data_IF_691882363700
#
_entry.id   IF_691882363700
#
_cell.length_a   1.000
_cell.length_b   1.000
_cell.length_c   1.000
_cell.angle_alpha   90.00
_cell.angle_beta   90.00
_cell.angle_gamma   90.00
#
_symmetry.space_group_name_H-M   'P 1'
#
loop_
_entity.id
_entity.type
_entity.pdbx_description
1 polymer ?
#
# COMPACT_ATOMS: atom_id res chain seq x y z
N UNK A 1 16.06 30.61 32.15
CA UNK A 1 16.90 31.99 31.54
C UNK A 1 16.82 32.01 30.11
N UNK A 2 16.54 33.43 29.48
CA UNK A 2 15.97 33.81 28.65
C UNK A 2 17.35 34.01 27.90
N UNK A 3 17.49 34.39 26.30
CA UNK A 3 18.40 35.19 25.94
C UNK A 3 18.16 34.39 24.56
N UNK A 4 17.57 35.39 23.37
CA UNK A 4 17.98 36.19 22.48
C UNK A 4 17.85 34.98 20.74
N UNK A 5 17.47 35.14 20.20
CA UNK A 5 17.59 36.33 18.92
C UNK A 5 18.51 36.15 17.77
N UNK A 6 17.71 35.98 16.32
CA UNK A 6 18.58 35.74 15.46
C UNK A 6 17.46 35.65 14.33
N UNK A 7 17.13 37.04 14.28
CA UNK A 7 16.57 37.06 12.62
C UNK A 7 17.28 37.07 11.37
N UNK A 8 17.34 36.35 10.51
CA UNK A 8 17.53 37.03 9.28
C UNK A 8 16.63 36.68 7.95
N UNK A 9 15.74 37.74 7.63
CA UNK A 9 15.26 37.92 6.12
C UNK A 9 16.59 38.03 4.78
N UNK A 10 15.52 37.23 4.04
CA UNK A 10 16.74 37.58 3.11
C UNK A 10 15.32 37.10 1.71
N UNK A 11 14.95 38.17 0.94
CA UNK A 11 14.04 38.38 -0.25
C UNK A 11 15.17 38.15 -1.59
N UNK A 12 14.53 37.66 -2.29
CA UNK A 12 14.91 37.32 -3.73
C UNK A 12 13.85 37.65 -4.64
N UNK A 13 13.66 38.41 -5.04
CA UNK A 13 12.79 39.38 -6.14
C UNK A 13 12.84 38.52 -7.82
N UNK A 14 11.87 37.83 -8.15
CA UNK A 14 11.21 38.16 -9.46
C UNK A 14 11.70 38.43 -10.37
N UNK A 15 12.12 37.26 -11.50
CA UNK A 15 12.14 37.94 -12.55
C UNK A 15 11.14 37.25 -13.71
N UNK A 16 9.91 37.67 -14.29
CA UNK A 16 9.43 37.74 -15.19
C UNK A 16 10.01 37.31 -17.04
N UNK A 17 9.80 37.11 -17.87
CA UNK A 17 10.15 36.97 -18.99
C UNK A 17 9.23 38.15 -19.73
N UNK A 18 9.79 39.13 -20.28
CA UNK A 18 8.80 40.50 -20.79
C UNK A 18 8.21 39.52 -21.93
N UNK A 19 7.03 39.83 -22.02
CA UNK A 19 5.88 39.90 -23.27
C UNK A 19 6.64 40.56 -24.62
N UNK A 20 6.51 40.20 -25.70
CA UNK A 20 6.67 40.71 -26.77
C UNK A 20 5.77 42.17 -27.71
N UNK A 21 6.22 43.08 -27.82
CA UNK A 21 5.07 44.34 -28.46
C UNK A 21 4.76 43.91 -29.44
N UNK A 22 3.22 44.83 -29.87
CA UNK A 22 2.62 44.69 -31.05
C UNK A 22 3.06 45.53 -32.42
N UNK A 23 3.11 44.94 -33.55
CA UNK A 23 3.50 45.45 -34.82
C UNK A 23 2.50 44.78 -35.57
N UNK A 24 2.46 45.98 -36.82
CA UNK A 24 1.42 46.98 -36.95
C UNK A 24 0.00 46.33 -37.88
N UNK A 25 -1.21 46.94 -37.67
CA UNK A 25 -2.29 46.53 -38.61
C UNK A 25 -2.11 46.93 -39.64
N UNK A 26 -2.56 45.93 -40.79
CA UNK A 26 -2.43 45.65 -42.47
C UNK A 26 -3.64 45.66 -42.39
N UNK A 27 -4.82 46.50 -42.58
CA UNK A 27 -5.69 46.39 -43.23
C UNK A 27 -5.40 45.71 -44.55
N UNK A 28 -6.91 44.80 -45.01
CA UNK A 28 -6.63 43.54 -45.81
C UNK A 28 -8.50 43.36 -45.87
N UNK A 29 -8.82 44.12 -47.31
CA UNK A 29 -10.16 44.22 -47.74
C UNK A 29 -10.43 42.74 -47.98
N UNK A 30 -12.23 41.97 -47.77
CA UNK A 30 -12.30 41.00 -47.76
C UNK A 30 -12.28 40.48 -49.16
N UNK A 31 -11.16 39.37 -49.36
CA UNK A 31 -11.50 38.84 -50.49
C UNK A 31 -11.94 37.41 -49.73
N UNK A 32 -12.90 36.79 -50.25
CA UNK A 32 -13.59 35.78 -50.19
C UNK A 32 -12.43 34.51 -50.26
N UNK A 33 -11.95 33.85 -49.12
CA UNK A 33 -11.26 32.86 -49.75
C UNK A 33 -12.24 31.42 -49.94
N UNK A 34 -11.91 30.89 -51.43
CA UNK A 34 -11.99 29.63 -51.69
C UNK A 34 -11.88 28.39 -50.56
N UNK A 35 -12.78 27.71 -49.79
CA UNK A 35 -12.23 26.73 -49.13
C UNK A 35 -11.34 25.64 -50.01
N UNK A 36 -10.21 25.93 -49.09
CA UNK A 36 -9.24 25.10 -49.61
C UNK A 36 -9.90 23.41 -49.17
N UNK A 37 -9.79 22.50 -49.71
CA UNK A 37 -10.28 21.16 -49.50
C UNK A 37 -8.87 20.12 -48.49
N UNK A 38 -9.03 20.49 -47.15
CA UNK A 38 -8.10 20.10 -45.87
C UNK A 38 -7.99 18.19 -46.67
N UNK A 39 -6.98 18.11 -46.67
CA UNK A 39 -6.37 16.94 -46.95
C UNK A 39 -6.74 16.21 -45.56
N UNK A 40 -8.00 15.12 -45.66
CA UNK A 40 -7.94 14.33 -44.21
C UNK A 40 -6.42 13.95 -44.33
N UNK A 41 -5.90 13.86 -42.84
CA UNK A 41 -4.70 13.49 -41.85
C UNK A 41 -4.60 11.87 -42.56
N UNK A 42 -3.33 11.43 -42.70
CA UNK A 42 -3.63 10.03 -42.65
C UNK A 42 -3.98 9.20 -41.60
N UNK A 43 -4.31 8.04 -41.74
CA UNK A 43 -4.78 7.08 -40.23
C UNK A 43 -3.04 7.08 -39.32
N UNK A 44 -3.14 7.65 -38.35
CA UNK A 44 -1.72 8.07 -37.38
C UNK A 44 -1.52 6.26 -37.17
N UNK A 45 -0.58 6.05 -36.83
CA UNK A 45 0.22 5.20 -37.21
C UNK A 45 -0.33 4.65 -35.25
N UNK A 46 -0.94 3.88 -35.24
CA UNK A 46 -1.35 3.00 -33.74
C UNK A 46 0.09 3.12 -32.73
N UNK A 47 -0.06 3.86 -32.12
CA UNK A 47 0.81 3.31 -30.76
C UNK A 47 0.43 2.36 -30.05
N UNK A 48 1.43 1.34 -29.78
CA UNK A 48 0.94 0.17 -29.39
C UNK A 48 0.69 0.40 -28.05
N UNK A 49 -0.50 -0.01 -27.70
CA UNK A 49 -0.89 0.34 -26.12
C UNK A 49 -0.41 -0.49 -25.04
N UNK A 50 0.06 0.29 -23.95
CA UNK A 50 1.00 -0.49 -23.26
C UNK A 50 0.12 -2.12 -22.66
N UNK A 51 0.96 -3.16 -22.46
CA UNK A 51 0.52 -3.79 -21.87
C UNK A 51 -0.93 -3.72 -20.81
N UNK A 52 -2.06 -4.51 -20.71
CA UNK A 52 -2.73 -4.37 -19.70
C UNK A 52 -1.96 -5.42 -18.03
N UNK A 53 -1.48 -4.48 -17.37
CA UNK A 53 -0.71 -4.75 -16.43
C UNK A 53 -2.03 -5.89 -15.40
N UNK A 54 -2.09 -7.22 -15.21
CA UNK A 54 -3.22 -7.74 -14.61
C UNK A 54 -3.25 -7.15 -12.89
N UNK A 55 -4.01 -6.91 -12.06
CA UNK A 55 -4.19 -6.13 -11.25
C UNK A 55 -4.63 -6.94 -9.84
N UNK A 56 -3.94 -7.35 -9.03
CA UNK A 56 -4.16 -8.19 -8.17
C UNK A 56 -5.18 -8.34 -7.41
N UNK A 57 -6.32 -8.62 -7.00
CA UNK A 57 -7.47 -8.70 -6.24
C UNK A 57 -7.35 -9.34 -5.00
N UNK A 58 -6.52 -8.33 -4.03
CA UNK A 58 -6.27 -8.82 -2.65
C UNK A 58 -7.49 -9.00 -1.69
N UNK A 59 -8.73 -8.29 -2.26
CA UNK A 59 -9.77 -8.61 -1.14
C UNK A 59 -10.14 -10.17 -1.15
N UNK A 60 -10.81 -10.52 -2.99
CA UNK A 60 -10.97 -12.00 -3.21
C UNK A 60 -9.94 -13.05 -2.46
N UNK A 61 -8.82 -12.90 -2.20
CA UNK A 61 -7.89 -13.62 -1.81
C UNK A 61 -7.82 -13.07 -0.39
N UNK A 62 -7.68 -12.44 0.61
CA UNK A 62 -7.52 -12.69 1.60
C UNK A 62 -8.93 -13.08 2.47
N UNK A 63 -10.49 -12.75 2.02
CA UNK A 63 -11.92 -12.49 2.46
C UNK A 63 -11.84 -13.95 2.93
N UNK A 64 -11.65 -14.94 1.88
CA UNK A 64 -12.25 -16.62 2.14
C UNK A 64 -11.32 -16.75 3.77
N UNK A 65 -9.93 -16.52 3.29
CA UNK A 65 -8.85 -16.81 4.73
C UNK A 65 -9.72 -16.59 6.10
N UNK A 66 -9.86 -15.45 6.10
CA UNK A 66 -9.68 -14.61 6.75
C UNK A 66 -11.81 -15.11 7.69
N UNK A 67 -12.14 -15.13 6.63
CA UNK A 67 -13.46 -16.10 6.93
C UNK A 67 -13.23 -17.60 7.67
N UNK A 68 -12.28 -18.61 7.07
CA UNK A 68 -12.02 -19.72 7.34
C UNK A 68 -11.25 -19.72 9.09
N UNK A 69 -10.56 -18.50 9.26
CA UNK A 69 -9.54 -18.36 10.32
C UNK A 69 -10.66 -17.86 11.40
N UNK A 70 -11.79 -17.40 11.05
CA UNK A 70 -12.66 -16.79 12.42
C UNK A 70 -13.91 -17.92 12.35
N UNK A 71 -13.80 -19.29 12.00
CA UNK A 71 -14.44 -20.32 12.50
C UNK A 71 -13.60 -20.99 13.07
N UNK A 72 -12.17 -21.31 13.14
CA UNK A 72 -11.41 -22.81 13.71
C UNK A 72 -11.62 -22.23 14.92
N UNK A 73 -11.94 -23.59 15.57
CA UNK A 73 -11.26 -23.56 16.94
C UNK A 73 -9.83 -23.07 17.75
N UNK A 74 -10.27 -22.41 18.84
CA UNK A 74 -8.65 -22.12 19.18
C UNK A 74 -9.13 -20.35 18.83
N UNK A 75 -9.60 -20.29 18.48
CA UNK A 75 -9.91 -18.24 18.31
C UNK A 75 -10.94 -18.18 19.27
N UNK A 76 -10.33 -17.18 20.38
CA UNK A 76 -11.16 -16.31 21.25
C UNK A 76 -11.64 -14.71 20.87
N UNK A 77 -13.14 -15.05 20.66
CA UNK A 77 -13.59 -13.42 20.33
C UNK A 77 -13.67 -12.36 21.12
N UNK A 78 -13.38 -11.12 20.49
CA UNK A 78 -12.37 -10.15 21.43
C UNK A 78 -10.84 -10.14 21.42
N UNK A 79 -10.17 -11.06 21.65
CA UNK A 79 -8.69 -11.09 21.29
C UNK A 79 -8.43 -10.24 21.05
N UNK A 80 -7.31 -9.88 21.77
CA UNK A 80 -6.33 -8.32 21.26
C UNK A 80 -5.33 -9.30 19.67
N UNK A 81 -4.97 -8.77 18.84
CA UNK A 81 -4.69 -9.47 17.29
C UNK A 81 -3.68 -8.46 16.79
N UNK A 82 -2.49 -8.82 16.99
CA UNK A 82 -1.31 -8.38 16.28
C UNK A 82 -1.23 -8.80 14.92
N UNK A 83 -1.41 -7.88 14.00
CA UNK A 83 -1.21 -8.31 12.24
C UNK A 83 0.25 -7.70 12.03
N UNK A 84 0.57 -8.65 11.36
CA UNK A 84 2.47 -8.79 10.94
C UNK A 84 2.28 -7.81 9.57
N UNK A 85 3.05 -7.19 8.74
CA UNK A 85 3.33 -7.03 7.51
C UNK A 85 2.92 -8.17 6.79
N UNK A 86 2.13 -8.19 5.46
CA UNK A 86 2.21 -9.27 4.08
C UNK A 86 3.93 -8.83 3.99
N UNK A 87 4.76 -10.13 3.49
CA UNK A 87 5.68 -10.43 3.60
C UNK A 87 5.73 -11.37 1.85
N UNK A 88 6.27 -10.60 0.91
CA UNK A 88 6.59 -10.71 -0.52
C UNK A 88 7.71 -11.93 -0.58
N UNK A 89 7.71 -13.00 -0.80
CA UNK A 89 8.42 -14.10 -1.23
C UNK A 89 8.56 -14.92 -2.61
N UNK A 90 8.07 -13.77 -3.67
CA UNK A 90 7.67 -13.98 -4.71
C UNK A 90 8.66 -14.35 -5.45
N UNK A 91 9.43 -14.47 -7.00
CA UNK A 91 10.33 -14.28 -7.77
C UNK A 91 10.27 -12.59 -8.05
N UNK A 92 9.04 -12.03 -8.02
CA UNK A 92 9.29 -10.72 -8.21
C UNK A 92 8.89 -9.48 -7.16
N UNK A 93 8.30 -8.40 -7.90
CA UNK A 93 7.68 -7.58 -7.00
C UNK A 93 6.87 -7.16 -6.98
N UNK A 94 5.70 -7.45 -5.46
CA UNK A 94 4.42 -7.16 -5.39
C UNK A 94 3.89 -5.65 -4.38
N UNK A 95 3.09 -5.24 -4.85
CA UNK A 95 2.52 -4.00 -4.02
C UNK A 95 1.98 -4.19 -2.35
N UNK A 96 2.67 -5.05 -1.65
CA UNK A 96 2.46 -5.93 -0.43
C UNK A 96 1.32 -4.99 0.87
N UNK A 97 1.91 -3.49 0.30
CA UNK A 97 1.80 -2.46 1.73
C UNK A 97 0.17 -2.32 0.93
N UNK A 98 -0.74 -2.85 -0.11
CA UNK A 98 -2.21 -2.68 -0.43
C UNK A 98 -2.21 -4.09 0.36
N UNK A 99 -1.89 -5.49 0.28
CA UNK A 99 -2.09 -6.49 0.52
C UNK A 99 -2.31 -6.35 1.89
N UNK A 100 -1.55 -5.46 2.54
CA UNK A 100 -1.53 -5.12 4.23
C UNK A 100 -2.44 -4.60 4.74
N UNK A 101 -2.99 -3.39 4.05
CA UNK A 101 -4.09 -2.51 3.89
C UNK A 101 -5.33 -3.36 4.23
N UNK A 102 -5.36 -4.21 2.58
CA UNK A 102 -6.59 -4.99 2.86
C UNK A 102 -6.58 -5.80 4.28
N UNK A 103 -5.72 -7.11 4.29
CA UNK A 103 -5.88 -7.10 5.37
C UNK A 103 -6.64 -7.02 6.58
N UNK A 104 -5.65 -5.59 7.39
CA UNK A 104 -6.48 -4.55 8.52
C UNK A 104 -7.76 -4.14 8.31
N UNK A 105 -8.17 -4.25 7.07
CA UNK A 105 -9.73 -4.15 7.26
C UNK A 105 -10.45 -5.01 6.76
N UNK A 106 -10.47 -6.56 6.52
CA UNK A 106 -11.06 -7.13 6.50
C UNK A 106 -11.11 -7.76 7.88
N UNK A 107 -10.08 -8.02 8.50
CA UNK A 107 -9.72 -7.97 9.79
C UNK A 107 -11.10 -7.35 11.04
N UNK A 108 -10.61 -5.99 10.50
CA UNK A 108 -11.49 -4.76 11.49
C UNK A 108 -12.75 -4.91 11.15
N UNK A 109 -13.37 -5.54 10.15
CA UNK A 109 -15.00 -5.72 10.07
C UNK A 109 -15.42 -6.86 10.44
N UNK A 110 -14.64 -7.48 10.90
CA UNK A 110 -15.45 -9.03 11.37
C UNK A 110 -15.64 -8.89 12.78
N UNK A 111 -15.42 -7.96 13.91
CA UNK A 111 -15.24 -7.63 15.41
C UNK A 111 -15.07 -8.90 16.10
N UNK A 112 -14.23 -10.07 15.53
CA UNK A 112 -13.78 -10.76 16.07
C UNK A 112 -12.28 -10.52 16.96
N UNK A 113 -11.53 -9.70 16.54
CA UNK A 113 -10.66 -9.49 16.68
C UNK A 113 -10.41 -7.76 17.24
N UNK A 114 -9.99 -7.25 18.46
CA UNK A 114 -9.36 -6.01 18.41
C UNK A 114 -8.13 -5.71 18.08
N UNK A 115 -7.97 -5.27 17.01
CA UNK A 115 -6.56 -4.99 16.58
C UNK A 115 -5.74 -4.11 17.35
N UNK A 116 -4.51 -4.17 17.30
CA UNK A 116 -3.56 -3.46 17.47
C UNK A 116 -3.66 -2.11 16.46
N UNK A 117 -3.56 -1.06 16.63
CA UNK A 117 -3.44 0.48 15.95
C UNK A 117 -1.69 0.29 15.07
N UNK A 118 -2.16 0.42 13.88
CA UNK A 118 -0.73 0.62 13.18
C UNK A 118 0.18 2.13 13.62
N UNK A 119 -0.36 2.88 14.09
CA UNK A 119 0.02 3.81 14.94
C UNK A 119 1.11 3.04 16.28
N UNK A 120 0.00 2.37 16.63
CA UNK A 120 0.72 1.99 18.39
C UNK A 120 2.11 0.56 17.84
N UNK A 121 1.77 0.17 16.56
CA UNK A 121 2.35 -1.04 16.29
C UNK A 121 3.84 -0.36 15.75
N UNK A 122 3.95 0.60 14.90
CA UNK A 122 4.86 1.28 14.79
C UNK A 122 5.70 2.36 15.83
N UNK A 123 5.34 2.73 16.86
CA UNK A 123 6.16 3.51 18.37
C UNK A 123 6.79 1.83 18.81
N UNK A 124 5.40 0.77 18.71
CA UNK A 124 6.46 -0.66 19.97
C UNK A 124 7.42 -1.05 19.06
N UNK A 125 7.74 -1.08 17.53
CA UNK A 125 8.87 -1.08 16.88
C UNK A 125 9.95 -0.27 17.22
N UNK A 126 10.01 0.75 16.91
CA UNK A 126 10.39 1.49 17.18
C UNK A 126 11.34 1.60 18.42
N UNK A 127 10.21 1.69 19.28
CA UNK A 127 11.49 1.22 20.86
C UNK A 127 12.12 0.27 21.36
N UNK A 128 11.54 -0.84 20.57
CA UNK A 128 12.35 -1.93 20.37
C UNK A 128 13.66 -2.54 19.53
N UNK A 129 13.65 -0.82 18.79
CA UNK A 129 14.82 -1.26 17.77
C UNK A 129 14.91 -1.96 16.60
N UNK A 130 13.04 -2.34 16.36
CA UNK A 130 12.74 -2.50 14.88
C UNK A 130 12.40 -1.76 14.17
N UNK A 131 12.69 -2.14 12.73
CA UNK A 131 12.26 -1.25 11.59
C UNK A 131 10.74 -1.24 11.43
N UNK A 132 10.33 -0.28 11.62
CA UNK A 132 8.76 -0.27 10.84
C UNK A 132 8.06 -1.04 9.90
N UNK A 133 9.47 -0.75 8.91
CA UNK A 133 8.75 -2.11 7.51
C UNK A 133 9.41 -3.42 7.56
N UNK A 134 9.91 -3.66 8.61
CA UNK A 134 10.41 -5.07 8.79
C UNK A 134 9.30 -5.53 9.20
N UNK A 135 9.11 -7.12 8.72
CA UNK A 135 8.38 -8.11 8.90
C UNK A 135 8.40 -8.91 10.22
N UNK A 136 7.80 -9.22 11.15
CA UNK A 136 8.41 -9.61 12.27
C UNK A 136 9.07 -11.41 12.06
N UNK A 137 9.55 -11.28 10.86
CA UNK A 137 10.75 -12.65 10.38
C UNK A 137 11.28 -13.84 11.53
N UNK A 138 11.01 -13.72 12.39
CA UNK A 138 11.12 -14.60 13.53
C UNK A 138 10.53 -14.39 14.55
N UNK A 139 9.69 -15.66 15.21
CA UNK A 139 8.34 -15.86 15.95
C UNK A 139 9.56 -15.71 17.08
N UNK A 140 10.55 -15.30 17.98
CA UNK A 140 10.96 -14.56 19.20
C UNK A 140 10.51 -13.07 19.11
N UNK A 141 11.29 -12.65 17.85
CA UNK A 141 10.30 -11.00 17.61
C UNK A 141 9.11 -10.90 17.70
N UNK A 142 8.27 -11.56 17.17
CA UNK A 142 6.58 -11.33 16.68
C UNK A 142 6.57 -11.32 18.33
N UNK A 143 6.59 -12.44 19.39
CA UNK A 143 6.21 -12.76 20.48
C UNK A 143 6.87 -11.88 21.65
N UNK A 144 8.04 -11.39 21.04
CA UNK A 144 8.26 -9.94 21.70
C UNK A 144 7.43 -8.60 21.84
N UNK A 145 7.64 -8.06 20.56
CA UNK A 145 6.49 -7.21 20.23
C UNK A 145 5.29 -7.50 20.39
N UNK A 146 4.33 -8.31 20.63
CA UNK A 146 3.06 -9.11 20.29
C UNK A 146 2.94 -8.34 22.37
N UNK A 147 3.39 -9.15 23.12
CA UNK A 147 4.07 -8.68 24.40
C UNK A 147 4.00 -7.49 25.41
N UNK A 148 5.03 -6.78 23.66
CA UNK A 148 5.15 -5.21 24.65
C UNK A 148 3.59 -4.17 24.46
N UNK A 149 2.81 -5.08 23.46
CA UNK A 149 1.52 -4.28 22.69
C UNK A 149 0.37 -4.79 23.09
N UNK A 150 0.63 -6.23 24.19
CA UNK A 150 -0.37 -6.95 24.95
C UNK A 150 -1.43 -7.62 24.00
N UNK A 151 -0.84 -8.08 22.80
CA UNK A 151 -1.59 -9.09 22.09
C UNK A 151 -1.47 -10.03 22.39
N UNK A 152 -2.84 -11.09 22.22
CA UNK A 152 -3.03 -12.94 22.51
C UNK A 152 -2.76 -13.63 21.32
N UNK A 153 -2.51 -12.62 20.13
CA UNK A 153 -2.14 -13.71 19.32
C UNK A 153 -1.31 -12.64 18.08
N UNK A 154 -0.93 -12.89 17.54
CA UNK A 154 0.20 -12.65 16.09
C UNK A 154 -1.07 -13.41 14.55
N UNK A 155 -1.03 -12.46 13.92
CA UNK A 155 -1.34 -12.56 12.33
C UNK A 155 -0.06 -12.66 11.68
N UNK A 156 0.76 -14.08 11.22
CA UNK A 156 1.57 -13.77 10.11
C UNK A 156 1.09 -14.07 8.57
N UNK A 157 1.24 -12.86 7.38
CA UNK A 157 0.75 -13.33 5.93
C UNK A 157 2.27 -13.42 5.19
N UNK A 158 2.63 -14.58 4.12
CA UNK A 158 3.55 -14.41 2.98
C UNK A 158 2.83 -14.49 1.64
N UNK A 159 3.26 -13.68 0.54
CA UNK A 159 2.88 -14.15 -0.60
C UNK A 159 4.17 -14.82 -1.19
N UNK A 160 4.17 -16.02 -1.51
CA UNK A 160 5.31 -17.14 -2.48
C UNK A 160 5.05 -17.56 -3.66
N UNK A 161 5.68 -18.09 -4.69
CA UNK A 161 5.74 -18.46 -6.02
C UNK A 161 6.00 -17.53 -6.63
N UNK A 162 5.74 -17.86 -8.40
CA UNK A 162 5.51 -17.04 -8.96
C UNK A 162 4.83 -15.88 -8.99
N UNK A 163 5.37 -14.21 -8.94
CA UNK A 163 4.34 -13.13 -9.19
C UNK A 163 3.69 -13.34 -10.24
N UNK A 164 3.13 -13.80 -11.47
CA UNK A 164 2.57 -13.87 -11.82
C UNK A 164 1.32 -14.48 -11.36
N UNK A 165 1.56 -15.82 -10.41
CA UNK A 165 0.54 -16.61 -9.76
C UNK A 165 0.47 -16.83 -8.44
N UNK A 166 0.55 -15.86 -7.43
CA UNK A 166 1.23 -16.20 -6.30
C UNK A 166 0.23 -16.87 -5.04
N UNK A 167 0.72 -17.57 -4.26
CA UNK A 167 -0.24 -18.09 -3.47
C UNK A 167 0.11 -17.19 -1.98
N UNK A 168 -1.12 -17.25 -1.21
CA UNK A 168 -1.13 -16.53 0.12
C UNK A 168 -1.04 -17.42 0.83
N UNK A 169 -0.12 -17.44 2.27
CA UNK A 169 0.01 -18.19 3.42
C UNK A 169 -0.41 -17.37 4.51
N UNK A 170 -1.38 -17.95 5.30
CA UNK A 170 -1.54 -17.12 6.81
C UNK A 170 -1.47 -18.04 7.76
N UNK A 171 -1.02 -17.50 9.07
CA UNK A 171 -0.45 -18.51 10.27
C UNK A 171 -1.09 -17.38 11.36
N UNK A 172 -2.08 -18.39 12.09
CA UNK A 172 -2.65 -17.33 13.45
C UNK A 172 -1.75 -18.17 14.40
N UNK A 173 -0.41 -17.56 14.84
CA UNK A 173 0.00 -18.04 16.70
C UNK A 173 -0.67 -17.75 17.53
N UNK A 174 -0.77 -18.13 18.70
CA UNK A 174 -1.11 -17.93 20.29
C UNK A 174 0.00 -17.53 20.57
N UNK A 175 0.36 -15.67 21.36
CA UNK A 175 1.54 -15.24 21.72
C UNK A 175 2.06 -16.21 23.14
N UNK A 176 1.02 -16.68 24.05
CA UNK A 176 0.99 -17.34 25.07
C UNK A 176 2.17 -18.73 25.09
N UNK A 177 1.66 -19.47 24.10
CA UNK A 177 2.92 -20.54 23.90
C UNK A 177 3.36 -20.82 23.08
N UNK A 178 3.46 -19.64 21.74
CA UNK A 178 3.99 -19.88 20.03
C UNK A 178 3.84 -20.76 19.35
N UNK A 179 2.38 -21.04 19.56
CA UNK A 179 1.89 -22.76 18.74
C UNK A 179 1.28 -21.38 18.02
N UNK A 180 0.94 -22.22 16.35
CA UNK A 180 0.16 -22.20 15.62
C UNK A 180 -1.17 -22.43 15.73
N UNK A 181 -2.22 -21.78 16.46
CA UNK A 181 -3.68 -22.40 15.59
C UNK A 181 -4.25 -22.58 14.89
N UNK A 182 -4.01 -21.82 13.99
CA UNK A 182 -4.41 -21.89 12.90
C UNK A 182 -3.45 -21.52 11.52
N UNK A 183 -4.00 -22.22 10.33
CA UNK A 183 -2.96 -21.59 9.24
C UNK A 183 -3.80 -22.18 8.08
N UNK A 184 -3.81 -21.15 6.87
CA UNK A 184 -4.83 -21.64 5.43
C UNK A 184 -3.71 -20.86 4.50
N UNK A 185 -4.07 -21.55 3.15
CA UNK A 185 -3.44 -20.82 2.25
C UNK A 185 -4.14 -20.83 0.99
N UNK A 186 -4.20 -20.35 -0.04
CA UNK A 186 -4.92 -20.21 -1.10
C UNK A 186 -4.20 -18.73 -2.59
N UNK A 187 -4.54 -19.22 -3.72
CA UNK A 187 -4.19 -18.58 -4.50
C UNK A 187 -4.48 -17.48 -4.76
N UNK A 188 -3.58 -16.09 -5.27
CA UNK A 188 -3.66 -14.59 -5.01
C UNK A 188 -4.58 -14.28 -6.62
N UNK A 189 -5.74 -14.17 -6.71
CA UNK A 189 -6.45 -13.89 -7.80
C UNK A 189 -6.28 -12.02 -8.29
N UNK A 190 -6.76 -12.18 -9.74
CA UNK A 190 -6.41 -11.17 -10.32
C UNK A 190 -8.10 -10.39 -10.64
#
# INVERSE_FOLDING_TARGET
>A
MKKYLGVMLATLVLTGCPSHPPEPTATIEPVEPQVPTTPTPPPGESVPQPPKIQTLNWEASINPLVAQMLKADGVTPGSILLVDSVKNNTNGSLPIAKATGTLYSALSSGKAFTLVPREQLAAAKQTLGLSVDDSLGSRSKAIGLARYVSAQYVLYSDVSGDVKSPQLDMQLMLVQTGEIVWSGNGAVQH
#
